data_IF_085460698410
#
_entry.id   IF_085460698410
#
_cell.length_a   1.000
_cell.length_b   1.000
_cell.length_c   1.000
_cell.angle_alpha   90.00
_cell.angle_beta   90.00
_cell.angle_gamma   90.00
#
_symmetry.space_group_name_H-M   'P 1'
#
loop_
_entity.id
_entity.type
_entity.pdbx_description
1 polymer ?
#
# COMPACT_ATOMS: atom_id res chain seq x y z
N UNK A 1 37.25 -5.69 -5.11
CA UNK A 1 35.56 -6.01 -4.65
C UNK A 1 35.90 -4.29 -3.93
N UNK A 2 34.69 -3.86 -4.31
CA UNK A 2 34.32 -2.41 -2.74
C UNK A 2 33.12 -2.52 -2.22
N UNK A 3 33.45 -2.44 -1.13
CA UNK A 3 32.42 -2.79 -0.16
C UNK A 3 31.12 -2.31 -0.06
N UNK A 4 29.90 -2.86 0.19
CA UNK A 4 28.39 -2.64 -0.07
C UNK A 4 28.68 -1.17 0.49
N UNK A 5 27.94 0.20 0.07
CA UNK A 5 27.93 1.50 0.79
C UNK A 5 26.71 1.68 1.37
N UNK A 6 26.44 2.31 1.95
CA UNK A 6 25.02 2.48 2.88
C UNK A 6 23.88 2.13 1.79
N UNK A 7 23.91 2.83 0.70
CA UNK A 7 23.14 2.77 -0.24
C UNK A 7 22.83 1.79 -1.27
N UNK A 8 23.99 0.88 -1.18
CA UNK A 8 24.00 -0.19 -2.54
C UNK A 8 23.09 -0.91 -2.38
N UNK A 9 22.88 -1.14 -3.37
CA UNK A 9 21.37 -2.34 -3.77
C UNK A 9 21.99 -3.79 -3.93
N UNK A 10 21.42 -4.73 -3.09
CA UNK A 10 21.96 -5.76 -3.49
C UNK A 10 21.52 -6.76 -5.51
N UNK A 11 23.16 -6.97 -5.97
CA UNK A 11 23.36 -7.68 -7.45
C UNK A 11 22.09 -8.28 -7.84
N UNK A 12 21.59 -9.55 -7.11
CA UNK A 12 20.04 -10.56 -7.59
C UNK A 12 19.32 -9.60 -8.25
N UNK A 13 19.17 -8.52 -7.21
CA UNK A 13 17.51 -7.57 -7.38
C UNK A 13 17.47 -6.48 -8.60
N UNK A 14 18.77 -6.05 -9.18
CA UNK A 14 19.12 -5.77 -10.39
C UNK A 14 18.69 -6.24 -11.48
N UNK A 15 19.13 -7.48 -11.57
CA UNK A 15 19.39 -8.61 -12.28
C UNK A 15 17.71 -8.82 -12.99
N UNK A 16 17.32 -9.28 -11.77
CA UNK A 16 15.61 -9.65 -11.60
C UNK A 16 15.01 -8.92 -11.91
N UNK A 17 14.92 -7.55 -11.93
CA UNK A 17 13.63 -6.38 -11.93
C UNK A 17 13.78 -5.83 -13.50
N UNK A 18 15.10 -6.05 -14.21
CA UNK A 18 15.56 -5.94 -15.61
C UNK A 18 14.40 -6.04 -16.65
N UNK A 19 13.87 -7.19 -16.13
CA UNK A 19 12.55 -8.38 -16.97
C UNK A 19 11.13 -8.07 -16.76
N UNK A 20 10.19 -7.27 -17.90
CA UNK A 20 9.01 -7.44 -16.97
C UNK A 20 8.03 -8.52 -16.27
N UNK A 21 8.61 -9.93 -16.35
CA UNK A 21 8.18 -10.50 -15.34
C UNK A 21 8.79 -10.57 -14.08
N UNK A 22 10.51 -10.64 -14.06
CA UNK A 22 10.60 -10.33 -12.97
C UNK A 22 10.11 -8.87 -12.14
N UNK A 23 9.81 -8.11 -12.71
CA UNK A 23 9.64 -6.98 -12.28
C UNK A 23 7.85 -6.91 -11.45
N UNK A 24 6.73 -7.26 -12.68
CA UNK A 24 5.50 -7.60 -11.83
C UNK A 24 5.29 -8.63 -10.86
N UNK A 25 6.17 -9.56 -10.38
CA UNK A 25 6.49 -10.34 -9.55
C UNK A 25 6.33 -10.05 -8.31
N UNK A 26 7.53 -8.67 -8.18
CA UNK A 26 8.42 -8.05 -6.82
C UNK A 26 7.89 -6.93 -6.99
N UNK A 27 7.22 -6.33 -7.82
CA UNK A 27 6.88 -4.64 -7.99
C UNK A 27 5.51 -5.04 -7.93
N UNK A 28 4.50 -5.32 -6.50
CA UNK A 28 3.15 -4.41 -7.17
C UNK A 28 2.27 -3.18 -6.84
N UNK A 29 2.42 -3.00 -8.61
CA UNK A 29 1.74 -1.82 -8.45
C UNK A 29 -0.03 -1.00 -7.57
N UNK A 30 -0.07 -1.07 -6.52
CA UNK A 30 -0.95 -0.40 -5.89
C UNK A 30 -2.20 0.51 -7.34
N UNK A 31 -3.28 -0.80 -7.38
CA UNK A 31 -4.83 -0.01 -8.17
C UNK A 31 -5.80 0.53 -7.02
N UNK A 32 -6.16 1.49 -7.15
CA UNK A 32 -7.71 2.19 -6.26
C UNK A 32 -8.32 0.82 -6.63
N UNK A 33 -8.79 0.13 -8.17
CA UNK A 33 -9.75 -0.79 -8.28
C UNK A 33 -9.26 -1.86 -7.13
N UNK A 34 -8.25 -2.31 -6.92
CA UNK A 34 -8.44 -3.29 -6.38
C UNK A 34 -8.14 -2.81 -4.62
N UNK A 35 -8.44 -1.48 -4.28
CA UNK A 35 -9.13 -1.39 -2.79
C UNK A 35 -10.51 -1.65 -2.52
N UNK A 36 -10.95 -0.60 -3.74
CA UNK A 36 -12.04 -0.50 -3.60
C UNK A 36 -13.00 -2.36 -3.78
N UNK A 37 -12.87 -3.05 -4.43
CA UNK A 37 -12.74 -4.71 -4.54
C UNK A 37 -12.73 -4.88 -3.04
N UNK A 38 -11.55 -4.81 -2.23
CA UNK A 38 -11.55 -5.36 -0.91
C UNK A 38 -12.50 -5.28 0.27
N UNK A 39 -12.62 -3.57 -0.27
CA UNK A 39 -13.84 -2.69 0.68
C UNK A 39 -15.48 -3.28 0.35
N UNK A 40 -15.61 -3.55 -0.53
CA UNK A 40 -16.56 -3.95 -1.56
C UNK A 40 -16.89 -5.50 -1.04
N UNK A 41 -16.02 -6.53 -1.17
CA UNK A 41 -15.90 -7.61 -0.74
C UNK A 41 -16.19 -7.55 0.50
N UNK A 42 -15.40 -7.21 1.55
CA UNK A 42 -15.12 -7.21 2.80
C UNK A 42 -16.79 -7.19 3.57
N UNK A 43 -17.55 -6.00 2.95
CA UNK A 43 -18.81 -5.22 3.00
C UNK A 43 -19.76 -6.20 3.15
N UNK A 44 -19.95 -6.86 1.39
CA UNK A 44 -20.44 -8.27 1.24
C UNK A 44 -20.38 -9.12 2.23
N UNK A 45 -18.96 -9.45 2.18
CA UNK A 45 -19.03 -10.96 3.29
C UNK A 45 -19.48 -10.53 4.38
N UNK A 46 -19.78 -9.72 5.22
CA UNK A 46 -19.75 -9.58 6.47
C UNK A 46 -21.58 -9.33 6.40
N UNK A 47 -22.20 -8.85 5.37
CA UNK A 47 -23.89 -8.67 5.29
C UNK A 47 -23.89 -10.26 5.00
N UNK A 48 -23.53 -11.39 4.15
CA UNK A 48 -23.61 -12.15 3.73
C UNK A 48 -23.57 -13.08 5.38
N UNK A 49 -22.48 -12.82 5.89
CA UNK A 49 -21.92 -13.47 7.39
C UNK A 49 -23.32 -13.29 8.41
N UNK A 50 -23.97 -12.45 8.37
CA UNK A 50 -24.67 -11.71 9.41
C UNK A 50 -26.10 -12.94 9.05
N UNK A 51 -26.75 -12.41 7.51
CA UNK A 51 -27.80 -12.94 7.09
C UNK A 51 -27.78 -14.86 7.64
N UNK A 52 -26.87 -14.95 7.19
CA UNK A 52 -26.59 -16.50 6.74
C UNK A 52 -26.33 -16.91 8.84
N UNK A 53 -25.90 -16.42 9.38
CA UNK A 53 -25.80 -16.89 11.00
C UNK A 53 -26.95 -16.61 11.65
N UNK A 54 -27.56 -15.27 11.10
CA UNK A 54 -29.19 -15.10 12.06
C UNK A 54 -30.65 -16.10 11.30
N UNK A 55 -30.14 -16.33 10.06
CA UNK A 55 -31.14 -17.37 10.12
C UNK A 55 -30.89 -18.88 10.30
N UNK A 56 -29.47 -19.03 10.27
CA UNK A 56 -29.44 -20.30 11.19
C UNK A 56 -29.88 -20.74 12.89
N UNK A 57 -29.27 -19.74 13.13
CA UNK A 57 -29.52 -19.39 14.66
C UNK A 57 -31.23 -19.45 14.60
N UNK A 58 -31.77 -18.43 13.88
CA UNK A 58 -33.62 -18.37 13.85
C UNK A 58 -34.12 -19.76 13.47
N UNK A 59 -33.53 -20.68 12.93
CA UNK A 59 -34.18 -21.71 12.34
C UNK A 59 -33.82 -22.71 12.98
N UNK A 60 -32.50 -23.13 13.73
CA UNK A 60 -32.43 -23.89 14.86
C UNK A 60 -33.73 -23.74 16.27
N UNK A 61 -33.47 -22.09 16.99
CA UNK A 61 -34.55 -21.63 17.98
C UNK A 61 -35.49 -22.03 17.66
N UNK A 62 -35.83 -21.58 16.39
CA UNK A 62 -37.57 -22.12 16.29
C UNK A 62 -38.21 -23.64 16.17
N UNK A 63 -36.78 -24.65 15.85
CA UNK A 63 -37.12 -25.85 15.73
C UNK A 63 -37.30 -26.14 14.36
N UNK A 64 -37.32 -24.88 13.11
CA UNK A 64 -37.70 -25.22 11.74
C UNK A 64 -36.38 -26.11 11.19
N UNK A 65 -37.05 -27.33 10.57
CA UNK A 65 -35.95 -27.56 9.67
C UNK A 65 -35.04 -26.74 8.53
N UNK A 66 -34.54 -27.62 8.10
CA UNK A 66 -33.67 -27.03 6.74
C UNK A 66 -33.78 -26.82 5.32
N UNK A 67 -35.28 -27.23 5.38
CA UNK A 67 -36.27 -26.42 4.11
C UNK A 67 -37.08 -25.46 4.78
N UNK A 68 -36.83 -24.72 5.92
CA UNK A 68 -37.34 -23.34 6.09
C UNK A 68 -36.02 -21.95 5.48
N UNK A 69 -35.07 -22.92 5.82
CA UNK A 69 -33.64 -21.96 5.70
C UNK A 69 -33.85 -20.89 4.46
N UNK A 70 -34.10 -21.11 3.18
CA UNK A 70 -34.08 -20.14 2.20
C UNK A 70 -34.68 -19.63 2.02
N UNK A 71 -36.25 -19.66 2.67
CA UNK A 71 -37.00 -18.43 2.25
C UNK A 71 -36.72 -17.65 3.83
N UNK A 72 -36.49 -17.93 4.70
CA UNK A 72 -35.59 -17.39 5.91
C UNK A 72 -34.93 -16.48 5.44
N UNK A 73 -33.83 -16.96 4.81
CA UNK A 73 -32.39 -16.12 4.28
C UNK A 73 -32.64 -15.20 3.44
N UNK A 74 -33.99 -15.31 2.63
CA UNK A 74 -34.39 -13.82 1.76
C UNK A 74 -36.13 -12.84 2.38
N UNK A 75 -35.84 -13.44 3.69
CA UNK A 75 -36.83 -12.89 4.21
C UNK A 75 -36.34 -11.30 4.25
N UNK A 76 -37.65 -10.18 3.90
CA UNK A 76 -37.53 -9.00 4.28
C UNK A 76 -38.28 -8.10 5.25
N UNK A 77 -38.97 -8.92 5.78
CA UNK A 77 -40.29 -8.81 6.62
C UNK A 77 -39.81 -9.16 8.45
N UNK A 78 -40.02 -7.88 9.02
CA UNK A 78 -39.46 -7.50 10.59
C UNK A 78 -40.70 -8.45 11.29
N UNK A 79 -40.09 -8.39 12.87
CA UNK A 79 -41.67 -8.83 13.33
C UNK A 79 -42.87 -8.62 13.19
N UNK A 80 -43.16 -7.09 13.32
CA UNK A 80 -44.79 -6.57 12.62
C UNK A 80 -44.85 -6.95 11.46
N UNK A 81 -44.24 -7.48 10.94
CA UNK A 81 -44.92 -8.40 9.13
C UNK A 81 -44.47 -7.16 8.09
N UNK A 82 -44.12 -6.19 8.67
CA UNK A 82 -43.61 -4.85 7.62
C UNK A 82 -42.34 -5.43 6.47
N UNK A 83 -42.21 -4.45 5.92
CA UNK A 83 -40.86 -4.70 4.91
C UNK A 83 -39.87 -3.92 6.23
N UNK A 84 -38.45 -4.40 6.42
CA UNK A 84 -37.62 -3.96 7.36
C UNK A 84 -36.45 -3.13 6.52
N UNK A 85 -35.95 -1.87 5.90
CA UNK A 85 -35.26 -1.72 5.40
C UNK A 85 -33.62 -2.11 5.83
N UNK A 86 -33.73 -2.57 6.81
CA UNK A 86 -32.29 -3.36 7.53
C UNK A 86 -32.09 -4.48 6.99
N UNK A 87 -33.39 -5.24 6.97
CA UNK A 87 -33.37 -6.83 6.16
C UNK A 87 -33.25 -6.71 5.00
N UNK A 88 -33.64 -5.69 4.49
CA UNK A 88 -33.46 -5.66 3.12
C UNK A 88 -32.17 -5.48 2.34
N UNK A 89 -31.23 -4.57 3.47
CA UNK A 89 -30.07 -4.32 3.00
C UNK A 89 -29.47 -5.90 3.51
N UNK A 90 -29.61 -6.65 4.32
CA UNK A 90 -28.66 -7.83 4.55
C UNK A 90 -29.15 -8.98 3.80
N UNK A 91 -30.27 -9.02 3.11
CA UNK A 91 -30.49 -10.00 1.95
C UNK A 91 -30.50 -9.23 0.34
N UNK A 92 -30.73 -8.52 0.16
CA UNK A 92 -30.44 -7.89 -1.34
C UNK A 92 -28.79 -7.30 -0.88
N UNK A 93 -28.58 -6.76 -0.34
CA UNK A 93 -27.02 -6.30 -0.27
C UNK A 93 -25.57 -7.01 -0.71
N UNK A 94 -25.49 -8.40 -0.87
CA UNK A 94 -25.14 -9.39 -0.65
C UNK A 94 -25.16 -9.64 -1.95
N UNK A 95 -26.48 -9.77 -2.78
CA UNK A 95 -27.16 -10.67 -3.83
C UNK A 95 -26.31 -9.41 -5.06
N UNK A 96 -26.68 -7.88 -4.51
CA UNK A 96 -25.78 -6.93 -5.52
C UNK A 96 -24.46 -7.03 -5.28
N UNK A 97 -23.70 -7.02 -4.61
CA UNK A 97 -22.86 -6.69 -3.96
C UNK A 97 -21.60 -7.65 -4.83
N UNK A 98 -22.27 -8.84 -4.04
CA UNK A 98 -20.99 -9.96 -5.16
C UNK A 98 -20.89 -10.16 -6.36
N UNK A 99 -21.98 -10.19 -7.45
CA UNK A 99 -21.69 -9.69 -8.75
C UNK A 99 -21.12 -8.51 -9.33
N UNK A 100 -21.20 -7.71 -8.66
CA UNK A 100 -20.17 -6.35 -8.74
C UNK A 100 -18.76 -6.30 -8.34
N UNK A 101 -18.89 -7.12 -7.42
CA UNK A 101 -16.88 -7.59 -6.80
C UNK A 101 -16.52 -8.92 -7.57
N UNK A 102 -17.37 -9.61 -8.30
CA UNK A 102 -16.99 -10.72 -9.42
C UNK A 102 -16.48 -9.85 -10.54
N UNK A 103 -17.33 -8.99 -11.08
CA UNK A 103 -17.23 -7.55 -12.14
C UNK A 103 -16.04 -7.48 -12.07
N UNK A 104 -15.53 -5.99 -10.97
CA UNK A 104 -14.63 -6.35 -10.76
C UNK A 104 -13.07 -6.78 -10.57
N UNK A 105 -13.50 -7.80 -10.21
CA UNK A 105 -12.19 -8.67 -9.85
C UNK A 105 -11.75 -9.25 -11.44
N UNK A 106 -13.09 -9.74 -11.80
CA UNK A 106 -12.05 -10.00 -13.44
C UNK A 106 -11.65 -9.02 -14.05
N UNK A 107 -12.05 -7.65 -14.17
CA UNK A 107 -11.55 -6.65 -14.62
C UNK A 107 -10.20 -6.12 -14.01
N UNK A 108 -10.35 -6.79 -12.83
CA UNK A 108 -8.96 -6.56 -12.04
C UNK A 108 -7.98 -7.43 -12.39
N UNK A 109 -7.96 -8.53 -12.94
CA UNK A 109 -7.10 -9.78 -13.28
C UNK A 109 -6.38 -8.74 -14.59
N UNK A 110 -7.79 -9.01 -15.48
CA UNK A 110 -7.90 -8.03 -16.80
C UNK A 110 -6.52 -6.95 -16.92
N UNK A 111 -6.44 -6.07 -16.41
CA UNK A 111 -6.11 -4.86 -16.18
C UNK A 111 -4.72 -4.98 -15.56
N UNK A 112 -4.10 -5.93 -14.87
CA UNK A 112 -3.39 -6.36 -14.06
C UNK A 112 -2.16 -6.52 -14.72
N UNK A 113 -1.78 -7.17 -15.85
CA UNK A 113 -0.82 -7.16 -16.79
C UNK A 113 -0.41 -5.55 -17.33
N UNK A 114 -1.32 -5.27 -18.22
CA UNK A 114 -1.63 -3.71 -18.90
C UNK A 114 -0.77 -2.88 -17.95
N UNK A 115 -1.24 -2.78 -16.59
CA UNK A 115 -1.04 -1.72 -15.34
C UNK A 115 0.54 -2.44 -15.01
N UNK A 116 1.16 -3.41 -14.67
CA UNK A 116 2.27 -3.97 -14.54
C UNK A 116 3.38 -3.70 -15.82
N UNK A 117 2.85 -3.40 -17.14
CA UNK A 117 3.63 -3.19 -17.82
C UNK A 117 3.89 -1.39 -17.95
N UNK A 118 2.82 -0.89 -18.11
CA UNK A 118 2.94 0.31 -18.08
C UNK A 118 3.79 0.69 -17.26
N UNK A 119 3.89 0.20 -16.13
CA UNK A 119 4.88 0.54 -14.56
C UNK A 119 5.86 0.00 -15.18
N UNK A 120 6.38 -0.84 -15.95
CA UNK A 120 7.31 -1.58 -15.95
C UNK A 120 8.21 -0.87 -17.42
N UNK A 121 7.34 -0.24 -18.38
CA UNK A 121 7.56 0.15 -19.31
C UNK A 121 8.22 2.12 -18.75
N UNK A 122 7.22 2.61 -17.94
CA UNK A 122 7.79 3.76 -17.14
C UNK A 122 9.10 3.45 -16.59
N UNK A 123 9.45 2.15 -15.79
CA UNK A 123 10.71 1.94 -15.18
C UNK A 123 11.79 1.90 -16.27
N UNK A 124 11.57 1.26 -17.44
CA UNK A 124 12.38 0.95 -18.62
C UNK A 124 13.31 2.04 -19.72
N UNK A 125 12.20 2.97 -19.44
CA UNK A 125 12.52 4.64 -20.10
C UNK A 125 13.61 5.31 -19.20
N UNK A 126 13.68 5.22 -17.96
CA UNK A 126 14.62 5.80 -16.97
C UNK A 126 14.35 6.04 -15.43
N UNK A 127 13.56 4.70 -15.33
CA UNK A 127 13.56 4.30 -13.66
C UNK A 127 15.06 3.69 -12.98
N UNK A 128 14.96 3.88 -11.74
CA UNK A 128 15.94 3.31 -11.21
C UNK A 128 15.75 2.92 -9.86
N UNK A 129 16.78 1.67 -9.48
CA UNK A 129 16.20 1.48 -7.93
C UNK A 129 17.07 2.15 -7.05
N UNK A 130 16.90 2.71 -5.90
CA UNK A 130 16.95 2.89 -4.68
C UNK A 130 17.04 2.08 -3.54
N UNK A 131 18.28 1.77 -2.89
CA UNK A 131 18.23 1.46 -1.16
C UNK A 131 16.90 3.13 -0.60
N UNK A 132 16.44 2.59 0.06
CA UNK A 132 15.60 3.91 0.63
C UNK A 132 15.23 3.34 2.32
N UNK A 133 16.44 4.54 3.11
CA UNK A 133 16.44 4.06 4.29
C UNK A 133 15.70 4.89 5.51
N UNK A 134 14.86 4.26 6.18
CA UNK A 134 13.92 5.17 7.24
C UNK A 134 14.80 6.37 8.24
N UNK A 135 14.11 7.14 8.47
CA UNK A 135 14.19 7.82 9.33
C UNK A 135 13.57 7.58 10.74
N UNK A 136 14.16 8.19 12.26
CA UNK A 136 13.68 7.82 13.13
C UNK A 136 12.51 8.27 13.97
N UNK A 137 11.10 8.62 12.60
CA UNK A 137 9.78 9.25 12.68
C UNK A 137 9.05 8.95 12.23
N UNK A 138 7.62 8.70 12.93
CA UNK A 138 6.88 8.34 12.22
C UNK A 138 5.52 9.46 12.42
N UNK A 139 4.71 9.49 11.02
CA UNK A 139 3.72 10.51 11.14
C UNK A 139 2.32 9.62 10.58
N UNK A 140 1.12 10.36 10.87
CA UNK A 140 -0.02 9.44 10.86
C UNK A 140 -0.50 10.61 9.19
N UNK A 141 -0.92 9.46 8.51
CA UNK A 141 -1.80 10.27 6.65
C UNK A 141 -2.93 9.34 7.09
N UNK A 142 -3.86 9.96 7.21
CA UNK A 142 -5.44 9.58 7.73
C UNK A 142 -5.34 8.17 8.86
N UNK A 143 -5.57 7.22 8.28
CA UNK A 143 -5.12 5.74 9.44
C UNK A 143 -4.32 5.16 9.13
N UNK A 144 -2.80 5.95 8.50
CA UNK A 144 -2.05 4.99 8.21
C UNK A 144 -1.18 5.67 8.70
N UNK A 145 0.23 4.86 9.29
CA UNK A 145 1.38 5.26 10.16
C UNK A 145 1.99 4.97 9.21
N UNK A 146 3.42 6.14 8.88
CA UNK A 146 3.74 6.07 7.79
C UNK A 146 5.32 6.34 8.60
N UNK A 147 6.20 5.85 7.86
CA UNK A 147 7.83 6.56 8.31
C UNK A 147 8.41 7.30 6.57
N UNK A 148 8.72 8.29 7.21
CA UNK A 148 9.72 9.53 5.79
C UNK A 148 11.18 8.34 5.50
N UNK A 149 11.49 8.37 4.23
CA UNK A 149 12.53 7.52 3.92
C UNK A 149 13.28 8.46 2.88
N UNK A 150 14.26 8.24 3.49
CA UNK A 150 15.81 9.13 2.28
C UNK A 150 16.18 7.80 1.41
N UNK A 151 16.48 8.53 0.24
CA UNK A 151 16.97 7.05 -1.12
C UNK A 151 18.26 8.14 -1.53
N UNK A 152 18.87 7.80 -2.27
CA UNK A 152 20.03 8.21 -2.83
C UNK A 152 20.14 7.45 -4.17
N UNK A 153 20.57 8.33 -5.07
CA UNK A 153 20.87 7.25 -6.34
C UNK A 153 21.75 7.05 -6.40
N UNK A 154 22.61 5.68 -6.65
CA UNK A 154 24.34 5.08 -6.85
C UNK A 154 25.05 5.65 -6.93
N UNK A 155 25.09 6.70 -7.98
CA UNK A 155 25.77 7.35 -8.83
C UNK A 155 26.28 8.52 -7.74
N UNK A 156 25.44 8.92 -6.58
CA UNK A 156 25.54 10.31 -5.83
C UNK A 156 25.80 9.78 -4.52
N UNK A 157 26.58 8.38 -4.11
CA UNK A 157 26.86 7.60 -2.96
C UNK A 157 28.35 8.21 -2.72
N UNK A 158 28.21 9.61 -2.06
CA UNK A 158 29.55 9.83 -1.40
C UNK A 158 29.68 9.79 0.01
N UNK A 159 30.93 10.43 0.25
CA UNK A 159 31.08 10.21 1.46
C UNK A 159 30.43 11.25 2.36
N UNK A 160 30.06 12.87 2.06
CA UNK A 160 29.38 13.55 2.53
C UNK A 160 28.00 13.70 2.96
N UNK A 161 27.72 12.91 1.80
CA UNK A 161 25.57 12.37 1.95
C UNK A 161 25.58 11.49 3.06
N UNK A 162 26.52 10.07 2.83
CA UNK A 162 26.57 9.33 3.94
C UNK A 162 26.42 9.98 5.67
N UNK A 163 27.47 10.74 5.31
CA UNK A 163 27.56 11.51 6.69
C UNK A 163 26.83 12.64 7.10
N UNK A 164 25.82 13.43 6.16
CA UNK A 164 24.53 13.92 6.39
C UNK A 164 23.51 13.60 6.90
N UNK A 165 22.97 11.60 5.89
CA UNK A 165 21.97 11.06 6.64
C UNK A 165 22.44 10.66 8.07
N UNK A 166 23.52 10.14 8.25
CA UNK A 166 24.03 9.82 9.98
C UNK A 166 23.21 11.19 10.95
N UNK A 167 24.24 12.33 10.59
CA UNK A 167 23.63 13.06 11.56
C UNK A 167 22.38 14.05 11.60
N UNK A 168 21.85 13.44 10.55
CA UNK A 168 19.83 13.98 10.43
C UNK A 168 19.56 12.71 11.30
N UNK A 169 20.17 11.54 11.06
CA UNK A 169 19.26 10.55 11.84
C UNK A 169 19.62 10.87 13.62
N UNK A 170 20.50 11.15 13.88
CA UNK A 170 20.90 11.74 15.38
C UNK A 170 20.06 12.52 15.73
N UNK A 171 19.68 13.78 14.84
CA UNK A 171 19.51 15.33 15.27
C UNK A 171 17.70 14.74 15.24
N UNK A 172 17.63 13.69 14.45
CA UNK A 172 15.72 14.07 14.65
C UNK A 172 15.38 12.71 15.50
N UNK A 173 16.21 11.90 16.09
CA UNK A 173 16.20 11.00 17.44
C UNK A 173 16.36 11.61 18.45
N UNK A 174 17.05 13.16 18.54
CA UNK A 174 16.91 14.13 19.36
C UNK A 174 15.62 14.93 19.88
N UNK A 175 14.61 14.75 18.84
CA UNK A 175 13.55 15.18 18.99
C UNK A 175 12.56 15.09 19.69
N UNK A 176 12.34 15.73 20.35
CA UNK A 176 10.85 15.48 21.20
C UNK A 176 9.57 15.87 20.73
N UNK A 177 8.35 15.32 21.33
CA UNK A 177 7.24 15.43 20.41
C UNK A 177 6.64 16.67 19.96
N UNK A 178 7.23 17.89 20.83
CA UNK A 178 6.73 19.13 20.79
C UNK A 178 7.50 20.03 19.59
N UNK A 179 8.98 19.35 19.44
CA UNK A 179 9.65 19.91 18.09
C UNK A 179 9.61 19.55 17.23
N UNK A 180 9.39 18.19 17.19
CA UNK A 180 8.80 17.61 15.89
C UNK A 180 7.64 17.61 15.33
N UNK A 181 6.71 18.65 15.76
CA UNK A 181 5.27 19.38 15.51
C UNK A 181 5.94 19.54 13.54
N UNK A 182 6.47 21.10 13.88
CA UNK A 182 6.52 21.61 12.18
C UNK A 182 7.17 20.25 11.21
N UNK A 183 8.21 19.77 11.55
CA UNK A 183 8.71 18.69 11.12
C UNK A 183 7.38 17.73 10.07
N UNK A 184 6.64 17.00 11.16
CA UNK A 184 5.83 16.24 10.74
C UNK A 184 4.84 16.93 10.03
N UNK A 185 4.20 18.36 10.38
CA UNK A 185 3.30 19.00 9.24
C UNK A 185 3.98 19.39 7.83
N UNK A 186 5.27 19.94 7.67
CA UNK A 186 6.17 19.78 6.71
C UNK A 186 5.59 18.60 5.56
N UNK A 187 6.12 17.05 6.67
CA UNK A 187 6.33 15.58 6.19
C UNK A 187 4.65 15.39 5.35
N UNK A 188 3.79 15.63 6.11
CA UNK A 188 2.75 15.40 6.20
C UNK A 188 2.03 15.95 4.84
N UNK A 189 2.26 17.29 4.73
CA UNK A 189 1.86 18.32 3.66
C UNK A 189 2.28 18.15 2.24
N UNK A 190 3.77 17.31 2.53
CA UNK A 190 4.48 17.36 1.18
C UNK A 190 4.69 15.82 0.94
N UNK A 191 4.48 14.70 1.71
CA UNK A 191 4.14 13.37 0.79
C UNK A 191 2.90 13.22 1.78
N UNK A 192 2.39 13.50 0.02
CA UNK A 192 0.81 13.24 0.14
C UNK A 192 0.11 11.56 -0.34
N UNK A 193 0.87 10.56 -0.59
CA UNK A 193 1.05 9.01 -0.51
C UNK A 193 2.34 8.15 -0.12
N UNK A 194 2.45 7.22 -0.19
CA UNK A 194 3.64 6.61 -0.14
C UNK A 194 3.99 6.35 -1.74
N UNK A 195 3.35 7.16 -2.93
CA UNK A 195 4.19 6.65 -4.13
C UNK A 195 4.78 8.17 -4.55
N UNK A 196 4.64 8.98 -3.94
CA UNK A 196 5.09 10.73 -4.08
C UNK A 196 6.54 10.44 -3.57
N UNK A 197 7.40 10.36 -4.99
CA UNK A 197 8.99 11.10 -4.51
C UNK A 197 9.07 12.38 -4.54
N UNK A 198 9.75 12.89 -4.04
CA UNK A 198 10.19 14.78 -3.62
C UNK A 198 11.81 14.52 -3.47
N UNK A 199 12.02 16.03 -4.12
CA UNK A 199 13.68 15.98 -3.44
C UNK A 199 13.39 16.16 -2.17
N UNK A 200 14.84 15.78 -1.45
CA UNK A 200 14.59 16.04 0.40
C UNK A 200 14.78 16.95 1.00
N UNK A 201 15.13 18.10 -0.27
CA UNK A 201 15.25 19.64 0.48
C UNK A 201 13.77 20.27 0.43
N UNK A 202 12.58 19.21 0.10
CA UNK A 202 11.38 20.15 0.21
C UNK A 202 11.31 19.96 1.66
N UNK A 203 12.19 19.35 2.56
CA UNK A 203 11.35 19.33 3.92
C UNK A 203 12.67 19.38 4.60
N UNK A 204 14.12 18.85 4.21
CA UNK A 204 15.33 19.50 4.79
C UNK A 204 16.60 20.58 4.13
N UNK A 205 16.42 21.85 4.73
CA UNK A 205 16.76 22.83 3.50
C UNK A 205 18.53 22.08 3.21
N UNK A 206 19.36 21.66 3.94
CA UNK A 206 19.92 21.09 3.80
C UNK A 206 20.96 19.91 3.00
N UNK A 207 19.72 19.07 2.54
CA UNK A 207 19.44 18.27 2.26
C UNK A 207 20.62 18.04 0.75
N UNK A 208 21.24 16.79 0.37
CA UNK A 208 21.80 17.03 -0.85
C UNK A 208 21.09 16.71 -2.50
N UNK A 209 21.43 17.92 -2.97
CA UNK A 209 20.45 17.93 -4.32
C UNK A 209 19.98 16.80 -4.94
N UNK A 210 20.30 15.65 -4.66
CA UNK A 210 20.05 14.67 -5.45
C UNK A 210 19.40 13.38 -4.55
N UNK A 211 19.20 13.66 -2.98
CA UNK A 211 18.69 12.97 -1.90
C UNK A 211 16.87 12.87 -2.23
N UNK A 212 16.73 11.77 -2.10
CA UNK A 212 15.10 12.02 -2.57
C UNK A 212 14.44 11.60 -1.36
N UNK A 213 13.34 11.90 -1.20
CA UNK A 213 12.17 12.05 -0.07
C UNK A 213 10.93 11.00 0.02
N UNK A 214 10.86 9.99 0.69
CA UNK A 214 9.46 9.31 0.34
C UNK A 214 8.93 8.87 1.87
N UNK A 215 7.67 8.32 1.13
CA UNK A 215 6.74 7.47 2.43
C UNK A 215 6.57 6.03 2.59
N UNK A 216 7.21 5.46 3.70
CA UNK A 216 6.91 3.60 3.69
C UNK A 216 5.70 3.74 4.74
N UNK A 217 4.75 2.31 4.87
CA UNK A 217 4.18 2.11 5.66
C UNK A 217 5.25 1.28 6.89
N UNK A 218 4.61 2.06 8.26
CA UNK A 218 6.21 1.73 9.18
C UNK A 218 6.09 0.21 9.07
N UNK A 219 5.02 -0.64 8.86
CA UNK A 219 5.35 -2.46 8.88
C UNK A 219 6.13 -2.63 7.77
N UNK A 220 6.81 -1.60 6.92
CA UNK A 220 7.66 -2.18 5.78
C UNK A 220 9.14 -1.74 6.51
N UNK A 221 9.26 -2.26 7.77
CA UNK A 221 10.98 -1.95 7.86
C UNK A 221 11.40 -0.64 8.09
N UNK A 222 12.93 -0.68 8.44
CA UNK A 222 14.02 0.65 8.75
C UNK A 222 14.61 1.00 7.04
N UNK A 223 14.33 -0.35 6.19
CA UNK A 223 14.94 -0.10 4.81
C UNK A 223 14.40 -0.52 4.03
N UNK A 224 13.97 0.05 2.76
CA UNK A 224 13.38 -0.50 1.28
C UNK A 224 13.84 -0.70 0.07
N UNK A 225 13.33 -1.79 -0.56
CA UNK A 225 14.31 -1.63 -1.90
C UNK A 225 13.09 -0.86 -2.83
N UNK A 226 13.52 -0.09 -3.75
CA UNK A 226 12.05 1.20 -4.52
C UNK A 226 12.64 1.19 -5.77
N UNK A 227 11.79 1.00 -6.33
CA UNK A 227 11.40 1.20 -8.09
C UNK A 227 11.40 2.67 -8.08
N UNK A 228 12.50 3.42 -8.42
CA UNK A 228 11.70 4.77 -8.63
C UNK A 228 11.40 5.32 -10.19
N UNK A 229 10.18 5.73 -10.82
CA UNK A 229 9.88 5.76 -12.33
C UNK A 229 9.58 7.53 -12.11
N UNK A 230 9.90 8.08 -13.60
CA UNK A 230 9.22 9.00 -13.86
C UNK A 230 7.75 9.41 -14.75
N UNK A 231 6.81 10.36 -14.15
CA UNK A 231 5.52 9.92 -14.55
C UNK A 231 5.42 11.62 -14.93
N UNK A 232 4.42 11.85 -16.20
CA UNK A 232 4.27 13.14 -16.50
C UNK A 232 3.73 13.94 -15.43
N UNK A 233 3.04 13.44 -14.06
CA UNK A 233 3.18 13.76 -12.54
C UNK A 233 4.16 14.03 -11.80
N UNK A 234 5.04 13.73 -11.98
CA UNK A 234 6.28 13.57 -11.21
C UNK A 234 7.31 12.15 -11.02
N UNK A 235 7.89 11.99 -10.10
CA UNK A 235 8.59 11.02 -9.88
C UNK A 235 7.76 10.35 -8.47
N UNK A 236 7.47 8.96 -9.14
CA UNK A 236 6.72 7.83 -8.24
C UNK A 236 7.49 6.89 -7.61
N UNK A 237 7.26 6.23 -6.69
CA UNK A 237 8.34 5.20 -6.29
C UNK A 237 6.98 3.95 -5.14
N UNK A 238 7.94 2.57 -5.81
CA UNK A 238 6.96 1.33 -5.76
C UNK A 238 8.40 0.49 -4.87
N UNK A 239 7.50 -0.02 -3.97
CA UNK A 239 8.59 -0.92 -2.71
C UNK A 239 8.40 -2.08 -3.38
N UNK A 240 9.84 -2.73 -3.83
CA UNK A 240 10.15 -4.10 -4.29
C UNK A 240 9.78 -5.00 -3.09
N UNK A 241 9.14 -5.99 -3.58
CA UNK A 241 9.43 -7.42 -2.07
C UNK A 241 10.36 -8.30 -2.25
N UNK A 242 11.01 -8.27 -1.02
CA UNK A 242 12.02 -8.72 -0.71
C UNK A 242 12.16 -10.39 -0.73
N UNK A 243 10.79 -10.50 -0.14
CA UNK A 243 10.42 -11.92 0.29
C UNK A 243 10.82 -13.36 -0.54
N UNK A 244 11.12 -12.68 -2.04
CA UNK A 244 11.39 -13.55 -3.03
C UNK A 244 13.15 -13.77 -3.90
N UNK A 245 14.15 -12.54 -2.90
CA UNK A 245 15.37 -12.74 -2.86
C UNK A 245 16.16 -13.51 -1.83
N UNK A 246 15.79 -13.48 -0.42
CA UNK A 246 16.54 -14.76 0.11
C UNK A 246 16.78 -16.28 0.31
N UNK A 247 17.65 -15.94 -0.44
CA UNK A 247 18.07 -17.31 -0.97
C UNK A 247 19.05 -17.42 -2.31
N UNK A 248 19.66 -16.35 -2.26
CA UNK A 248 21.28 -16.19 -3.48
C UNK A 248 22.11 -15.54 -2.14
#
# INVERSE_FOLDING_TARGET
>A
MTAPTLWSIPTPVSHTLSTSEGFSRHVKPESALGKALAVVGFIALLLLMYNVFSTVSGALDSGLGSRYWLPLFFSTLGENGNVNPILVAYVWGPVIALPIVLVLWVLRLATRRQLAEKVFAAYSQGGFLVKALGLPLAFNQGKVQLVPQIAMPAHADDIESAQWFVNLQQTLAAYDSRTAKPLLKSLTGTLKNVKTVVPASAVFADAPREALLMAAPAASGEATIRAITSTDKGLTSAIVNMKGFEGV
#
